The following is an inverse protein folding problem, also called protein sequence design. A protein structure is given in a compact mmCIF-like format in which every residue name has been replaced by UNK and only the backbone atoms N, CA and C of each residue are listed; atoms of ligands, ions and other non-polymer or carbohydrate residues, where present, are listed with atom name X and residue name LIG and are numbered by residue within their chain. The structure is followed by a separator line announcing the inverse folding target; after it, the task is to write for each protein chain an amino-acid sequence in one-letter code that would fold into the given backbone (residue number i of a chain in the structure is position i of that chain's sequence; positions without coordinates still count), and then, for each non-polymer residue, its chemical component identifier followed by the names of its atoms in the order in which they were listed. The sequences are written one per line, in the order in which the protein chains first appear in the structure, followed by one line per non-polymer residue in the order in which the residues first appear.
data_IF_183185714064
#
_entry.id   IF_183185714064
#
_cell.length_a   1.000
_cell.length_b   1.000
_cell.length_c   1.000
_cell.angle_alpha   90.00
_cell.angle_beta   90.00
_cell.angle_gamma   90.00
#
_symmetry.space_group_name_H-M   'P 1'
#
loop_
_entity.id
_entity.type
_entity.pdbx_description
1 polymer ?
#
# COMPACT_ATOMS: atom_id res chain seq x y z
N UNK A 1 -34.02 2.73 -16.38
CA UNK A 1 -32.97 2.73 -14.89
C UNK A 1 -34.03 2.20 -14.43
N UNK A 2 -33.27 0.65 -13.87
CA UNK A 2 -34.04 -0.19 -13.10
C UNK A 2 -33.76 0.07 -11.91
N UNK A 3 -34.35 -0.24 -10.92
CA UNK A 3 -33.97 -0.54 -9.31
C UNK A 3 -33.97 -1.75 -9.19
N UNK A 4 -32.52 -2.19 -8.67
CA UNK A 4 -32.24 -3.64 -8.04
C UNK A 4 -32.31 -3.30 -6.71
N UNK A 5 -32.98 -4.56 -5.65
CA UNK A 5 -32.77 -4.75 -4.56
C UNK A 5 -32.11 -5.96 -4.61
N UNK A 6 -31.09 -6.06 -3.23
CA UNK A 6 -30.10 -7.52 -2.62
C UNK A 6 -30.75 -8.05 -2.11
N UNK A 7 -31.30 -9.33 -3.00
CA UNK A 7 -32.22 -10.32 -1.99
C UNK A 7 -31.27 -11.23 -1.10
N UNK A 8 -30.28 -10.91 -1.28
CA UNK A 8 -29.43 -11.92 -0.31
C UNK A 8 -28.75 -11.43 1.06
N UNK A 9 -29.32 -11.92 2.81
CA UNK A 9 -28.31 -11.09 3.51
C UNK A 9 -27.08 -10.41 3.85
N UNK A 10 -26.54 -11.95 3.06
CA UNK A 10 -24.66 -11.58 3.44
C UNK A 10 -24.63 -10.23 2.28
N UNK A 11 -24.96 -10.48 1.01
CA UNK A 11 -24.66 -9.42 0.05
C UNK A 11 -25.30 -7.78 0.75
N UNK A 12 -26.74 -7.93 1.17
CA UNK A 12 -27.25 -6.93 1.82
C UNK A 12 -26.44 -6.07 3.05
N UNK A 13 -25.55 -7.08 3.80
CA UNK A 13 -24.72 -6.21 4.97
C UNK A 13 -23.57 -5.66 3.79
N UNK A 14 -22.82 -5.98 2.81
CA UNK A 14 -21.86 -5.70 2.38
C UNK A 14 -22.12 -4.22 1.41
N UNK A 15 -23.73 -4.80 0.33
CA UNK A 15 -24.56 -3.24 0.29
C UNK A 15 -24.32 -1.97 1.31
N UNK A 16 -24.42 -2.20 2.74
CA UNK A 16 -24.62 -1.11 3.41
C UNK A 16 -23.16 -0.81 4.06
N UNK A 17 -22.56 -1.59 3.84
CA UNK A 17 -20.94 -1.67 4.24
C UNK A 17 -20.68 -0.28 3.42
N UNK A 18 -20.94 -0.37 1.96
CA UNK A 18 -20.24 -0.05 0.07
C UNK A 18 -20.84 1.84 0.33
N UNK A 19 -22.34 1.43 1.08
CA UNK A 19 -23.24 2.95 1.21
C UNK A 19 -22.48 3.52 2.35
N UNK A 20 -21.96 3.22 3.38
CA UNK A 20 -21.62 3.85 4.21
C UNK A 20 -20.29 4.49 3.94
N UNK A 21 -19.53 4.10 3.22
CA UNK A 21 -18.43 4.42 2.65
C UNK A 21 -18.12 5.50 1.77
N UNK A 22 -19.61 5.06 0.45
CA UNK A 22 -19.94 5.82 -0.40
C UNK A 22 -20.06 7.72 0.54
N UNK A 23 -20.54 7.63 1.32
CA UNK A 23 -21.02 9.22 2.54
C UNK A 23 -19.25 10.19 2.11
N UNK A 24 -18.41 8.82 2.46
CA UNK A 24 -17.44 9.62 2.84
C UNK A 24 -16.83 10.60 1.10
N UNK A 25 -17.32 10.32 0.07
CA UNK A 25 -17.00 10.88 -0.88
C UNK A 25 -18.05 12.10 -1.78
N UNK A 26 -17.15 13.39 -2.03
CA UNK A 26 -18.19 14.12 -2.66
C UNK A 26 -19.22 13.78 -3.91
N UNK A 27 -18.02 12.97 -5.30
CA UNK A 27 -18.86 12.70 -6.19
C UNK A 27 -18.20 11.23 -6.12
N UNK A 28 -18.98 10.14 -6.56
CA UNK A 28 -18.56 8.99 -7.19
C UNK A 28 -19.09 8.44 -8.49
N UNK A 29 -19.09 7.36 -8.86
CA UNK A 29 -19.66 6.84 -10.40
C UNK A 29 -19.13 5.88 -10.36
N UNK A 30 -19.86 4.44 -10.66
CA UNK A 30 -19.91 3.46 -10.89
C UNK A 30 -20.57 2.86 -12.26
N UNK A 31 -19.28 2.67 -12.89
CA UNK A 31 -19.14 1.79 -14.59
C UNK A 31 -18.87 0.30 -14.11
N UNK A 32 -19.83 -0.35 -14.98
CA UNK A 32 -19.48 -1.99 -15.64
C UNK A 32 -18.40 -1.77 -16.57
N UNK A 33 -17.25 -2.39 -16.48
CA UNK A 33 -16.05 -2.81 -17.64
C UNK A 33 -16.08 -4.01 -17.62
N UNK A 34 -15.87 -4.56 -19.60
CA UNK A 34 -15.36 -5.29 -19.26
C UNK A 34 -14.62 -6.31 -18.64
N UNK A 35 -14.28 -7.84 -18.37
CA UNK A 35 -13.44 -8.38 -17.81
C UNK A 35 -12.05 -8.59 -17.88
N UNK A 36 -11.70 -8.22 -19.22
CA UNK A 36 -10.40 -7.89 -20.55
C UNK A 36 -10.23 -7.05 -19.95
N UNK A 37 -10.67 -5.97 -19.71
CA UNK A 37 -10.16 -4.23 -19.43
C UNK A 37 -9.70 -4.37 -18.04
N UNK A 38 -10.45 -5.01 -16.94
CA UNK A 38 -10.11 -5.16 -15.46
C UNK A 38 -9.05 -6.13 -15.21
N UNK A 39 -8.40 -6.29 -16.04
CA UNK A 39 -7.46 -7.51 -15.81
C UNK A 39 -6.19 -7.25 -14.68
N UNK A 40 -5.97 -6.08 -14.22
CA UNK A 40 -5.25 -5.68 -12.86
C UNK A 40 -5.85 -6.54 -11.58
N UNK A 41 -7.02 -5.60 -11.56
CA UNK A 41 -8.20 -6.32 -10.49
C UNK A 41 -8.72 -7.87 -10.16
N UNK A 42 -8.78 -8.63 -11.74
CA UNK A 42 -8.58 -9.78 -12.07
C UNK A 42 -7.49 -10.86 -11.30
N UNK A 43 -6.37 -10.34 -12.18
CA UNK A 43 -5.16 -10.88 -11.46
C UNK A 43 -4.86 -11.25 -9.93
N UNK A 44 -5.26 -9.79 -9.18
CA UNK A 44 -5.42 -9.39 -7.73
C UNK A 44 -5.99 -10.69 -7.37
N UNK A 45 -7.13 -10.51 -7.55
CA UNK A 45 -8.23 -11.55 -6.74
C UNK A 45 -7.96 -13.02 -7.13
N UNK A 46 -7.59 -13.13 -8.32
CA UNK A 46 -6.79 -14.59 -8.20
C UNK A 46 -5.69 -15.08 -7.80
N UNK A 47 -5.08 -13.92 -7.38
CA UNK A 47 -3.40 -14.26 -6.70
C UNK A 47 -3.54 -14.53 -5.72
N UNK A 48 -5.06 -13.44 -4.72
CA UNK A 48 -5.61 -13.72 -3.25
C UNK A 48 -6.00 -14.96 -3.16
N UNK A 49 -6.75 -15.68 -3.99
CA UNK A 49 -7.54 -16.91 -3.95
C UNK A 49 -6.48 -17.69 -3.92
N UNK A 50 -5.40 -17.91 -4.89
CA UNK A 50 -4.31 -19.08 -5.09
C UNK A 50 -3.34 -18.65 -3.66
N UNK A 51 -3.06 -18.05 -2.94
CA UNK A 51 -2.05 -17.82 -1.94
C UNK A 51 -2.76 -19.21 -0.86
N UNK A 52 -1.49 -19.80 -0.43
CA UNK A 52 -1.84 -20.76 0.41
C UNK A 52 -1.90 -19.97 2.21
N UNK A 53 -2.42 -20.45 3.27
CA UNK A 53 -2.52 -19.64 4.52
C UNK A 53 -1.29 -19.39 4.90
N UNK A 54 -0.89 -18.70 5.00
CA UNK A 54 0.47 -17.76 6.13
C UNK A 54 1.20 -18.68 6.98
N UNK A 55 1.80 -19.30 6.21
CA UNK A 55 3.13 -19.92 7.28
C UNK A 55 4.54 -19.11 7.56
N UNK A 56 5.08 -19.08 8.52
CA UNK A 56 6.28 -18.18 8.88
C UNK A 56 7.06 -18.01 7.84
N UNK A 57 7.19 -18.97 6.83
CA UNK A 57 8.36 -19.15 6.13
C UNK A 57 7.74 -18.64 4.69
N UNK A 58 6.56 -18.07 5.00
CA UNK A 58 6.38 -17.61 3.47
C UNK A 58 6.60 -16.33 2.88
N UNK A 59 7.89 -16.07 2.33
CA UNK A 59 8.41 -14.88 1.52
C UNK A 59 8.06 -14.63 0.46
N UNK A 60 6.62 -13.32 0.93
CA UNK A 60 6.04 -12.53 -0.29
C UNK A 60 7.14 -11.04 -0.09
N UNK A 61 6.97 -10.94 -1.70
CA UNK A 61 7.27 -9.10 -1.85
C UNK A 61 6.36 -8.39 -1.84
N UNK A 62 5.04 -8.67 -1.41
CA UNK A 62 3.87 -8.22 -0.94
C UNK A 62 3.22 -8.36 0.47
N UNK A 63 3.08 -7.07 1.20
CA UNK A 63 2.30 -7.39 2.32
C UNK A 63 0.99 -7.58 2.01
N UNK A 64 0.60 -8.97 2.25
CA UNK A 64 -0.86 -9.59 2.50
C UNK A 64 -1.23 -10.19 3.93
N UNK A 65 -2.82 -9.12 4.14
CA UNK A 65 -3.36 -9.66 5.43
C UNK A 65 -4.36 -10.72 5.59
N UNK A 66 -4.55 -11.56 5.62
CA UNK A 66 -5.55 -12.32 5.93
C UNK A 66 -6.58 -11.80 7.01
N UNK A 67 -7.81 -12.05 6.66
CA UNK A 67 -8.85 -12.12 7.97
C UNK A 67 -9.04 -12.97 8.50
N UNK A 68 -9.31 -13.51 9.64
CA UNK A 68 -9.57 -14.55 9.95
C UNK A 68 -11.53 -14.37 10.17
N UNK A 69 -12.05 -14.14 10.11
CA UNK A 69 -13.39 -13.77 9.89
C UNK A 69 -13.92 -13.15 8.23
N UNK A 70 -15.16 -13.19 7.75
CA UNK A 70 -15.68 -12.56 6.89
C UNK A 70 -15.67 -11.18 6.72
N UNK A 71 -15.71 -10.46 5.86
CA UNK A 71 -14.92 -8.77 6.29
C UNK A 71 -16.49 -8.22 6.58
N UNK A 72 -17.78 -8.77 6.15
CA UNK A 72 -18.94 -8.36 6.30
C UNK A 72 -19.08 -8.42 8.51
N UNK A 73 -18.57 -8.57 8.81
CA UNK A 73 -18.59 -9.36 10.22
C UNK A 73 -17.58 -8.72 11.26
N UNK A 74 -16.59 -7.87 10.39
CA UNK A 74 -15.62 -6.86 10.87
C UNK A 74 -16.30 -5.80 10.97
N UNK A 75 -16.32 -5.09 11.57
CA UNK A 75 -16.20 -3.65 11.83
C UNK A 75 -15.41 -2.89 11.06
N UNK A 76 -15.68 -2.31 9.81
CA UNK A 76 -14.25 -1.80 9.06
C UNK A 76 -14.32 -0.72 9.44
N UNK A 77 -13.48 -0.20 10.72
CA UNK A 77 -13.79 0.97 11.31
C UNK A 77 -12.59 2.02 10.47
N UNK A 78 -11.64 1.47 10.11
CA UNK A 78 -10.31 1.82 9.53
C UNK A 78 -10.11 0.74 7.79
N UNK A 79 -10.59 1.10 6.62
CA UNK A 79 -9.62 1.01 5.79
C UNK A 79 -8.28 1.83 6.20
N UNK A 80 -7.21 1.21 6.80
CA UNK A 80 -6.03 1.63 6.66
C UNK A 80 -5.94 1.57 5.51
N UNK A 81 -5.58 3.10 4.85
CA UNK A 81 -5.24 3.60 3.28
C UNK A 81 -3.34 2.87 4.32
N UNK A 82 -2.64 2.70 3.71
CA UNK A 82 -1.64 2.63 3.54
C UNK A 82 -0.80 3.78 3.43
N UNK A 83 -0.83 4.66 3.62
CA UNK A 83 -0.59 5.81 3.36
C UNK A 83 1.50 5.46 3.54
N UNK A 84 1.60 5.49 2.64
CA UNK A 84 3.67 5.36 2.21
C UNK A 84 3.73 6.80 3.14
N UNK A 85 2.93 7.57 3.47
CA UNK A 85 3.21 8.87 4.40
C UNK A 85 3.18 8.34 5.66
N UNK A 86 4.10 7.58 6.11
CA UNK A 86 4.86 7.29 7.47
C UNK A 86 5.83 8.15 7.45
N UNK A 87 5.89 9.17 8.24
CA UNK A 87 6.38 10.26 8.92
C UNK A 87 7.88 9.48 8.91
N UNK A 88 8.86 10.44 8.06
CA UNK A 88 9.89 9.85 7.45
C UNK A 88 9.69 9.19 6.54
N UNK A 89 10.16 9.58 5.56
CA UNK A 89 10.09 8.39 4.23
C UNK A 89 11.77 8.36 4.75
N UNK A 90 12.03 7.06 4.34
CA UNK A 90 13.32 6.18 4.19
C UNK A 90 14.04 6.46 3.76
N UNK A 91 14.21 7.80 2.59
CA UNK A 91 14.91 8.79 2.02
C UNK A 91 15.10 9.48 1.84
N UNK A 92 14.40 10.71 3.34
CA UNK A 92 14.68 11.93 3.47
C UNK A 92 16.05 11.67 4.30
N UNK A 93 16.32 11.00 5.23
CA UNK A 93 18.04 11.23 6.01
C UNK A 93 18.79 10.94 4.31
N UNK A 94 18.56 10.01 3.66
CA UNK A 94 19.23 10.28 2.57
C UNK A 94 19.53 11.57 1.48
N UNK A 95 18.22 12.49 1.33
CA UNK A 95 18.26 13.80 1.15
C UNK A 95 18.94 14.53 1.94
N UNK A 96 18.38 14.71 2.93
CA UNK A 96 19.22 15.83 4.14
C UNK A 96 20.53 15.75 4.15
N UNK A 97 21.36 14.38 4.05
CA UNK A 97 22.57 14.51 3.74
C UNK A 97 23.16 14.71 2.89
N UNK A 98 22.60 14.66 1.26
CA UNK A 98 23.18 14.76 0.22
C UNK A 98 22.95 16.42 -0.31
N UNK A 99 21.98 16.89 0.45
CA UNK A 99 21.78 18.14 0.42
C UNK A 99 22.52 19.21 1.00
N UNK A 100 22.56 18.90 2.50
CA UNK A 100 22.85 19.91 3.84
C UNK A 100 23.94 19.23 4.46
N UNK A 101 24.50 17.68 3.59
CA UNK A 101 25.52 17.32 4.49
C UNK A 101 25.08 16.74 6.38
N UNK A 102 23.62 16.98 6.23
CA UNK A 102 23.20 16.35 8.08
C UNK A 102 22.97 15.19 8.36
N UNK A 103 24.09 14.42 9.23
CA UNK A 103 23.53 12.98 9.75
C UNK A 103 22.76 12.94 10.65
N UNK A 104 21.77 12.02 10.72
CA UNK A 104 20.51 11.51 11.64
C UNK A 104 21.90 11.23 13.14
N UNK A 105 20.99 11.90 13.91
CA UNK A 105 21.64 12.30 15.16
C UNK A 105 22.02 11.14 15.87
N UNK A 106 20.76 10.16 15.98
CA UNK A 106 21.45 9.01 16.74
C UNK A 106 22.38 7.29 16.14
N UNK A 107 22.80 7.98 15.42
CA UNK A 107 24.06 7.53 15.03
C UNK A 107 25.17 7.34 15.72
N UNK A 108 25.54 6.03 16.10
CA UNK A 108 27.04 5.46 16.14
C UNK A 108 27.97 5.91 15.32
N UNK A 109 29.65 5.67 15.94
CA UNK A 109 30.46 5.63 15.04
C UNK A 109 30.46 4.88 14.21
N UNK A 110 30.15 3.90 13.63
CA UNK A 110 30.10 2.32 13.15
C UNK A 110 28.59 3.11 11.93
N UNK A 111 27.74 3.28 13.06
CA UNK A 111 26.44 3.51 12.03
C UNK A 111 26.58 4.27 10.75
N UNK A 112 27.36 5.73 11.05
CA UNK A 112 27.72 6.95 10.51
C UNK A 112 28.59 6.33 9.39
N UNK A 113 29.47 5.53 9.20
CA UNK A 113 30.24 5.31 8.43
C UNK A 113 29.15 4.55 7.67
N UNK A 114 28.60 3.58 7.79
CA UNK A 114 27.81 2.59 7.31
C UNK A 114 26.64 3.54 6.34
N UNK A 115 26.27 4.43 7.02
CA UNK A 115 25.01 5.58 6.33
C UNK A 115 25.43 6.33 5.08
N UNK A 116 26.68 6.70 5.70
CA UNK A 116 27.65 7.32 4.12
C UNK A 116 28.06 6.49 3.15
N UNK A 117 28.49 4.91 3.47
CA UNK A 117 28.58 4.76 2.32
C UNK A 117 27.45 4.32 1.74
N UNK A 118 26.29 3.89 2.27
CA UNK A 118 25.22 3.57 1.62
C UNK A 118 24.35 4.56 0.99
N UNK A 119 25.10 5.98 1.48
CA UNK A 119 24.23 7.23 0.65
C UNK A 119 24.70 7.36 -0.56
N UNK A 120 26.28 7.04 -1.20
CA UNK A 120 27.39 7.03 -1.48
C UNK A 120 26.75 6.56 -3.36
N UNK A 121 25.53 5.09 -2.83
CA UNK A 121 24.82 4.62 -3.91
C UNK A 121 23.85 5.48 -4.82
N UNK A 122 23.60 6.75 -3.79
CA UNK A 122 22.50 7.64 -4.38
C UNK A 122 23.12 8.93 -4.99
N UNK A 123 22.38 9.69 -5.98
CA UNK A 123 22.60 10.87 -6.06
C UNK A 123 21.62 12.10 -6.65
N UNK A 124 21.47 12.96 -6.23
CA UNK A 124 20.23 14.46 -6.31
C UNK A 124 20.45 15.14 -7.78
N UNK A 125 19.23 14.76 -8.70
CA UNK A 125 19.98 15.88 -9.76
C UNK A 125 18.16 16.34 -10.27
N UNK A 126 18.11 17.17 -10.41
CA UNK A 126 17.23 18.40 -10.76
C UNK A 126 16.58 18.44 -9.33
N UNK A 127 16.79 18.28 -8.28
CA UNK A 127 16.41 18.01 -7.16
C UNK A 127 15.24 16.33 -6.60
N UNK A 128 15.24 15.63 -7.73
CA UNK A 128 15.27 14.49 -7.48
C UNK A 128 16.34 13.32 -7.02
N UNK A 129 16.02 12.06 -6.53
CA UNK A 129 17.21 11.39 -5.66
C UNK A 129 17.09 10.37 -6.99
N UNK A 130 18.00 10.07 -7.68
CA UNK A 130 18.53 8.96 -8.18
C UNK A 130 19.14 7.71 -7.71
N UNK A 131 19.15 6.48 -7.66
CA UNK A 131 20.21 5.58 -7.21
C UNK A 131 21.01 5.04 -8.41
N UNK A 132 22.28 5.18 -8.27
CA UNK A 132 23.60 5.23 -9.21
C UNK A 132 23.58 3.99 -9.85
N UNK A 133 23.40 3.14 -10.77
CA UNK A 133 23.76 1.85 -11.09
C UNK A 133 24.97 1.80 -11.09
N UNK A 134 26.12 0.39 -10.64
CA UNK A 134 27.07 0.04 -10.52
C UNK A 134 27.27 -0.87 -11.91
N UNK A 135 28.28 -0.46 -12.88
CA UNK A 135 29.05 -1.53 -13.77
C UNK A 135 29.48 -2.58 -13.10
#
# INVERSE_FOLDING_TARGET
TGVYQCKNDILQKYHDIVLAQLQSFDKFTIQAIPRTTNRFADTMASLASLMPPFTEDSRLYVAVQRLDQPSHLRQLTSIHAVTTHTQYEWYQQIVDYLSHSVLPPDLTSNGRRSFIQRTNRYAILGGILYKRGFD
#
